data_IF_817412031940
#
_entry.id   IF_817412031940
#
_cell.length_a   1.000
_cell.length_b   1.000
_cell.length_c   1.000
_cell.angle_alpha   90.00
_cell.angle_beta   90.00
_cell.angle_gamma   90.00
#
_symmetry.space_group_name_H-M   'P 1'
#
loop_
_entity.id
_entity.type
_entity.pdbx_description
1 polymer ?
#
# COMPACT_ATOMS: atom_id res chain seq x y z
N UNK A 1 0.91 4.44 -71.81
CA UNK A 1 1.03 3.51 -70.95
C UNK A 1 -0.50 3.36 -70.32
N UNK A 2 -1.25 2.44 -70.95
CA UNK A 2 -2.29 1.38 -70.34
C UNK A 2 -2.13 0.72 -69.42
N UNK A 3 -3.32 0.61 -68.30
CA UNK A 3 -3.68 0.35 -66.79
C UNK A 3 -3.80 -1.34 -67.17
N UNK A 4 -2.88 -1.94 -66.97
CA UNK A 4 -3.56 -3.36 -65.98
C UNK A 4 -4.59 -3.46 -65.18
N UNK A 5 -5.44 -4.06 -65.47
CA UNK A 5 -6.46 -4.73 -64.73
C UNK A 5 -5.77 -6.21 -64.42
N UNK A 6 -6.14 -6.13 -62.89
CA UNK A 6 -5.05 -7.25 -62.18
C UNK A 6 -6.11 -8.44 -62.40
N UNK A 7 -5.99 -9.52 -63.30
CA UNK A 7 -6.81 -11.05 -63.01
C UNK A 7 -6.73 -11.53 -61.56
N UNK A 8 -7.84 -11.56 -61.11
CA UNK A 8 -8.15 -12.21 -60.17
C UNK A 8 -8.55 -12.97 -60.43
N UNK A 9 -7.03 -14.56 -60.47
CA UNK A 9 -7.19 -15.83 -60.34
C UNK A 9 -8.63 -16.18 -60.00
N UNK A 10 -9.70 -16.74 -60.23
CA UNK A 10 -10.33 -17.94 -59.72
C UNK A 10 -9.98 -19.39 -59.70
N UNK A 11 -9.47 -19.27 -57.90
CA UNK A 11 -8.91 -20.72 -57.76
C UNK A 11 -9.67 -21.75 -58.39
N UNK A 12 -9.52 -23.00 -58.74
CA UNK A 12 -10.12 -23.92 -59.25
C UNK A 12 -10.81 -24.30 -58.06
N UNK A 13 -12.20 -24.21 -58.53
CA UNK A 13 -13.14 -25.12 -57.33
C UNK A 13 -12.18 -26.51 -56.97
N UNK A 14 -12.26 -26.55 -55.92
CA UNK A 14 -11.59 -27.51 -55.08
C UNK A 14 -12.54 -29.10 -55.74
N UNK A 15 -12.17 -29.64 -56.34
CA UNK A 15 -13.00 -30.61 -56.52
C UNK A 15 -12.57 -31.73 -55.51
N UNK A 16 -13.08 -32.39 -54.68
CA UNK A 16 -13.15 -33.31 -53.29
C UNK A 16 -12.77 -34.09 -53.73
N UNK A 17 -11.21 -34.67 -53.02
CA UNK A 17 -10.52 -35.89 -53.41
C UNK A 17 -11.13 -36.92 -53.01
N UNK A 18 -12.13 -36.51 -52.29
CA UNK A 18 -12.92 -38.20 -51.19
C UNK A 18 -14.44 -37.78 -51.58
N UNK A 19 -15.16 -38.76 -51.11
CA UNK A 19 -17.15 -38.70 -51.03
C UNK A 19 -17.35 -38.45 -49.59
N UNK A 20 -16.14 -38.04 -48.93
CA UNK A 20 -16.46 -37.87 -47.23
C UNK A 20 -16.35 -35.88 -46.90
N UNK A 21 -15.50 -35.84 -48.39
CA UNK A 21 -15.47 -33.80 -48.52
C UNK A 21 -16.77 -33.44 -48.94
N UNK A 22 -17.72 -34.36 -49.72
CA UNK A 22 -18.74 -33.89 -49.67
C UNK A 22 -20.07 -33.80 -48.93
N UNK A 23 -19.61 -34.23 -47.35
CA UNK A 23 -20.50 -34.02 -46.59
C UNK A 23 -21.12 -33.07 -45.97
N UNK A 24 -22.32 -32.48 -45.93
CA UNK A 24 -21.92 -31.21 -45.14
C UNK A 24 -21.77 -31.04 -43.93
N UNK A 25 -20.80 -30.16 -43.98
CA UNK A 25 -20.21 -29.76 -42.52
C UNK A 25 -21.67 -29.42 -41.35
N UNK A 26 -21.62 -30.45 -40.47
CA UNK A 26 -22.48 -30.31 -39.72
C UNK A 26 -22.77 -29.12 -38.93
N UNK A 27 -23.99 -28.51 -38.65
CA UNK A 27 -24.09 -27.04 -38.55
C UNK A 27 -23.63 -27.21 -36.83
N UNK A 28 -23.33 -25.72 -36.48
CA UNK A 28 -22.39 -25.53 -35.27
C UNK A 28 -22.87 -25.52 -34.63
N UNK A 29 -24.59 -25.77 -33.89
CA UNK A 29 -25.57 -26.49 -32.82
C UNK A 29 -25.55 -27.41 -32.76
N UNK A 30 -25.45 -28.38 -33.60
CA UNK A 30 -25.15 -29.77 -33.52
C UNK A 30 -23.72 -30.30 -32.63
N UNK A 31 -22.49 -29.68 -33.08
CA UNK A 31 -21.25 -29.77 -32.29
C UNK A 31 -21.18 -29.24 -31.58
N UNK A 32 -22.02 -28.51 -30.84
CA UNK A 32 -21.61 -27.71 -28.94
C UNK A 32 -22.26 -28.88 -28.55
N UNK A 33 -21.49 -29.25 -27.90
CA UNK A 33 -21.33 -30.28 -26.81
C UNK A 33 -21.55 -29.65 -25.15
N UNK A 34 -22.69 -29.95 -25.19
CA UNK A 34 -23.56 -29.03 -24.08
C UNK A 34 -22.38 -28.77 -22.69
N UNK A 35 -21.87 -29.48 -22.28
CA UNK A 35 -21.42 -29.49 -21.13
C UNK A 35 -19.99 -28.92 -21.45
N UNK A 36 -19.23 -29.10 -22.54
CA UNK A 36 -18.25 -28.25 -23.08
C UNK A 36 -18.30 -26.64 -22.82
N UNK A 37 -19.77 -26.32 -23.41
CA UNK A 37 -20.01 -24.92 -23.28
C UNK A 37 -20.49 -24.68 -22.57
N UNK A 38 -21.58 -25.30 -21.21
CA UNK A 38 -21.61 -24.33 -20.07
C UNK A 38 -19.92 -24.65 -19.42
N UNK A 39 -19.03 -25.36 -19.48
CA UNK A 39 -17.72 -25.64 -18.84
C UNK A 39 -17.00 -24.24 -19.57
N UNK A 40 -17.33 -23.86 -20.63
CA UNK A 40 -16.75 -22.56 -20.99
C UNK A 40 -16.92 -20.78 -20.58
N UNK A 41 -18.75 -21.31 -20.56
CA UNK A 41 -19.70 -19.64 -19.81
C UNK A 41 -19.28 -20.02 -18.97
N UNK A 42 -18.80 -20.83 -18.12
CA UNK A 42 -18.29 -20.67 -16.51
C UNK A 42 -16.60 -20.19 -16.22
N UNK A 43 -16.26 -20.43 -17.11
CA UNK A 43 -14.53 -20.23 -16.92
C UNK A 43 -14.75 -18.41 -17.24
N UNK A 44 -15.11 -18.46 -18.17
CA UNK A 44 -15.45 -16.87 -18.50
C UNK A 44 -16.19 -16.00 -17.44
N UNK A 45 -17.28 -16.37 -16.92
CA UNK A 45 -17.52 -15.66 -15.59
C UNK A 45 -16.62 -15.44 -14.05
N UNK A 46 -16.18 -16.55 -14.13
CA UNK A 46 -14.92 -16.85 -13.23
C UNK A 46 -13.54 -15.67 -13.52
N UNK A 47 -13.51 -15.75 -14.83
CA UNK A 47 -12.37 -14.32 -15.57
C UNK A 47 -12.71 -13.18 -15.44
N UNK A 48 -13.68 -13.36 -15.62
CA UNK A 48 -14.78 -11.37 -15.13
C UNK A 48 -14.70 -11.50 -13.48
N UNK A 49 -15.34 -12.33 -12.81
CA UNK A 49 -14.90 -12.16 -11.57
C UNK A 49 -13.64 -11.57 -10.66
N UNK A 50 -12.86 -11.97 -11.16
CA UNK A 50 -11.16 -12.42 -10.89
C UNK A 50 -11.29 -10.83 -10.86
N UNK A 51 -11.09 -10.47 -12.70
CA UNK A 51 -11.00 -9.13 -13.08
C UNK A 51 -11.53 -8.09 -12.58
N UNK A 52 -12.79 -8.06 -11.57
CA UNK A 52 -13.45 -7.51 -10.83
C UNK A 52 -12.70 -7.33 -9.20
N UNK A 53 -12.13 -8.43 -9.10
CA UNK A 53 -12.11 -8.29 -7.98
C UNK A 53 -10.18 -7.74 -7.90
N UNK A 54 -9.34 -7.71 -8.87
CA UNK A 54 -8.29 -7.96 -8.97
C UNK A 54 -8.30 -6.10 -8.98
N UNK A 55 -9.36 -5.63 -9.83
CA UNK A 55 -9.44 -3.83 -9.86
C UNK A 55 -9.69 -3.59 -8.62
N UNK A 56 -10.79 -3.88 -7.88
CA UNK A 56 -11.65 -3.64 -6.28
C UNK A 56 -9.71 -3.71 -5.15
N UNK A 57 -9.34 -4.68 -5.43
CA UNK A 57 -7.91 -5.01 -4.64
C UNK A 57 -6.98 -3.79 -4.93
N UNK A 58 -6.37 -3.69 -6.38
CA UNK A 58 -5.79 -3.02 -6.65
C UNK A 58 -6.24 -1.49 -6.21
N UNK A 59 -7.35 -0.75 -6.37
CA UNK A 59 -8.10 0.60 -5.69
C UNK A 59 -7.67 0.23 -4.38
N UNK A 60 -7.94 0.03 -3.53
CA UNK A 60 -7.79 -0.41 -2.30
C UNK A 60 -6.10 -0.29 -2.12
N UNK A 61 -5.29 -0.82 -1.75
CA UNK A 61 -3.87 -0.79 -2.08
C UNK A 61 -3.37 0.62 -2.39
N UNK A 62 -3.78 1.01 -3.25
CA UNK A 62 -3.51 2.62 -4.08
C UNK A 62 -4.24 3.49 -2.70
N UNK A 63 -5.07 3.34 -2.58
CA UNK A 63 -6.04 4.13 -1.60
C UNK A 63 -5.12 4.38 -0.56
N UNK A 64 -4.41 3.12 0.07
CA UNK A 64 -3.98 2.24 1.21
C UNK A 64 -2.58 3.06 1.14
N UNK A 65 -2.06 3.03 0.04
CA UNK A 65 -0.54 3.12 -0.42
C UNK A 65 -0.28 4.36 -0.43
N UNK A 66 -1.11 5.65 -0.74
CA UNK A 66 -1.05 6.34 -1.21
C UNK A 66 -1.78 7.49 -0.21
N UNK A 67 -2.09 6.60 1.31
CA UNK A 67 -2.47 7.48 2.65
C UNK A 67 -1.21 8.42 3.24
N UNK A 68 -1.28 9.27 3.32
CA UNK A 68 -0.53 10.40 3.85
C UNK A 68 0.41 11.08 2.48
N UNK A 69 0.60 10.66 1.17
CA UNK A 69 1.30 11.18 0.17
C UNK A 69 0.50 12.19 -0.46
N UNK A 70 1.35 13.42 -0.31
CA UNK A 70 1.05 14.37 -0.98
C UNK A 70 1.50 14.62 -2.60
N UNK A 71 0.49 15.13 -3.39
CA UNK A 71 0.89 14.95 -4.92
C UNK A 71 1.78 16.80 -4.88
N UNK A 72 2.83 16.69 -5.56
CA UNK A 72 3.92 17.43 -5.74
C UNK A 72 3.56 17.35 -7.33
N UNK A 73 2.80 18.58 -8.44
CA UNK A 73 2.68 18.80 -9.37
C UNK A 73 3.36 20.66 -9.89
N UNK A 74 4.32 20.02 -10.59
CA UNK A 74 4.55 20.82 -11.33
C UNK A 74 4.13 21.67 -12.90
N UNK A 75 4.49 22.97 -13.12
CA UNK A 75 3.87 23.06 -14.44
C UNK A 75 5.40 23.52 -15.30
N UNK A 76 5.15 23.66 -16.24
CA UNK A 76 6.66 24.36 -17.32
C UNK A 76 6.57 25.82 -17.00
N UNK A 77 8.22 25.95 -16.56
CA UNK A 77 8.13 27.22 -16.28
C UNK A 77 7.96 27.71 -14.45
N UNK A 78 7.93 26.88 -14.81
CA UNK A 78 8.23 26.64 -12.37
C UNK A 78 9.71 26.39 -12.26
N UNK A 79 10.14 26.77 -11.57
CA UNK A 79 11.53 26.67 -10.74
C UNK A 79 11.58 25.62 -9.67
N UNK A 80 12.41 25.01 -9.94
CA UNK A 80 12.48 23.69 -8.49
C UNK A 80 13.96 23.99 -8.47
N UNK A 81 14.26 23.12 -6.82
CA UNK A 81 15.44 22.48 -6.74
C UNK A 81 15.76 20.86 -7.04
N UNK A 82 16.60 20.51 -7.16
CA UNK A 82 16.82 19.66 -7.32
C UNK A 82 17.58 18.59 -6.20
N UNK A 83 17.07 17.25 -6.02
CA UNK A 83 17.97 16.79 -5.36
C UNK A 83 18.49 15.87 -5.70
N UNK A 84 20.60 16.37 -5.20
CA UNK A 84 21.25 15.35 -5.66
C UNK A 84 21.93 14.10 -5.28
N UNK A 85 21.68 13.04 -6.10
CA UNK A 85 21.89 11.19 -5.33
C UNK A 85 23.28 11.18 -5.68
N UNK A 86 23.92 10.76 -4.97
CA UNK A 86 25.41 10.36 -5.84
C UNK A 86 25.51 9.63 -6.76
N UNK A 87 24.99 8.37 -6.95
CA UNK A 87 24.76 7.57 -8.28
C UNK A 87 24.54 8.31 -9.21
N UNK A 88 24.06 9.44 -9.46
CA UNK A 88 23.45 9.92 -10.64
C UNK A 88 24.71 11.59 -10.61
N UNK A 89 24.58 12.37 -9.54
CA UNK A 89 26.05 13.05 -9.69
C UNK A 89 27.08 12.78 -9.19
N UNK A 90 27.92 12.13 -9.32
CA UNK A 90 28.98 11.75 -8.91
C UNK A 90 30.27 13.27 -8.58
N UNK A 91 30.56 14.19 -9.98
CA UNK A 91 31.01 14.81 -9.43
C UNK A 91 30.36 16.35 -8.96
N UNK A 92 29.26 16.48 -8.73
CA UNK A 92 28.91 17.15 -7.72
C UNK A 92 28.76 16.76 -6.32
N UNK A 93 28.21 15.58 -6.20
CA UNK A 93 28.58 14.97 -4.73
C UNK A 93 29.63 14.19 -4.01
N UNK A 94 30.45 14.75 -4.22
CA UNK A 94 32.39 13.86 -4.25
C UNK A 94 31.94 13.45 -2.27
N UNK A 95 31.64 13.80 -1.58
CA UNK A 95 31.34 14.14 -0.08
C UNK A 95 30.37 13.92 0.74
N UNK A 96 30.33 13.36 1.68
CA UNK A 96 28.84 13.50 2.41
C UNK A 96 28.46 15.39 3.04
N UNK A 97 29.35 16.15 2.93
CA UNK A 97 29.02 17.32 3.38
C UNK A 97 29.05 17.87 2.73
N UNK A 98 28.87 18.03 1.08
CA UNK A 98 28.25 18.36 0.25
C UNK A 98 26.97 19.00 -0.09
N UNK A 99 26.23 20.32 -0.27
CA UNK A 99 24.74 19.97 -0.21
C UNK A 99 24.31 18.67 -0.96
N UNK A 100 22.85 18.67 -0.70
CA UNK A 100 22.06 17.58 -0.97
C UNK A 100 21.38 18.24 -2.18
N UNK A 101 21.33 19.67 -2.02
CA UNK A 101 19.93 19.84 -3.06
C UNK A 101 21.21 21.00 -4.09
N UNK A 102 20.75 21.10 -5.08
CA UNK A 102 21.27 22.35 -6.35
C UNK A 102 20.38 22.97 -6.30
N UNK A 103 20.80 24.52 -7.36
CA UNK A 103 19.64 25.66 -7.18
C UNK A 103 18.51 25.21 -7.88
N UNK A 104 18.05 26.50 -8.38
CA UNK A 104 16.55 26.71 -9.13
C UNK A 104 17.21 26.25 -10.36
N UNK A 105 16.49 25.23 -10.87
CA UNK A 105 16.30 24.86 -12.36
C UNK A 105 14.96 25.20 -12.99
N UNK A 106 14.83 26.15 -13.88
CA UNK A 106 13.10 25.99 -14.82
C UNK A 106 12.93 24.27 -15.19
N UNK A 107 11.55 24.45 -14.98
CA UNK A 107 11.03 23.05 -15.68
C UNK A 107 10.58 23.55 -17.79
N UNK A 108 10.99 22.77 -17.92
CA UNK A 108 11.09 23.19 -19.48
C UNK A 108 9.95 22.21 -20.21
N UNK A 109 9.48 21.26 -19.52
CA UNK A 109 8.23 20.16 -20.11
C UNK A 109 7.88 19.37 -19.15
N UNK A 110 7.15 19.29 -19.13
CA UNK A 110 6.08 17.86 -17.78
C UNK A 110 6.06 16.80 -19.18
N UNK A 111 6.40 15.91 -18.84
CA UNK A 111 6.39 14.57 -19.24
C UNK A 111 4.96 13.57 -18.64
N UNK A 112 5.24 13.56 -17.44
CA UNK A 112 4.34 13.15 -16.77
C UNK A 112 3.68 13.62 -15.77
N UNK A 113 3.13 13.24 -14.69
CA UNK A 113 2.80 13.69 -13.01
C UNK A 113 4.16 13.11 -12.24
N UNK A 114 4.87 12.11 -12.58
CA UNK A 114 6.05 11.59 -12.35
C UNK A 114 7.05 12.17 -12.66
N UNK A 115 7.27 12.62 -13.74
CA UNK A 115 8.65 13.08 -14.76
C UNK A 115 8.45 14.46 -15.16
N UNK A 116 9.65 14.86 -15.06
CA UNK A 116 9.87 16.64 -15.36
C UNK A 116 10.93 16.69 -16.31
N UNK A 117 11.21 17.28 -16.77
CA UNK A 117 12.30 17.92 -18.41
C UNK A 117 12.75 19.24 -17.42
N UNK A 118 14.00 19.33 -17.06
CA UNK A 118 14.34 20.89 -16.24
C UNK A 118 15.77 21.42 -17.44
N UNK A 119 15.91 22.37 -17.42
CA UNK A 119 16.73 22.91 -18.01
C UNK A 119 17.94 23.08 -17.21
N UNK A 120 18.92 21.85 -17.42
CA UNK A 120 20.29 21.67 -17.21
C UNK A 120 21.39 22.06 -17.60
N UNK A 121 22.00 23.17 -16.98
CA UNK A 121 23.73 23.50 -17.76
C UNK A 121 24.16 22.76 -18.35
N UNK A 122 24.99 23.18 -19.76
CA UNK A 122 25.76 21.73 -20.06
C UNK A 122 26.82 21.49 -19.42
N UNK A 123 27.37 21.94 -18.09
CA UNK A 123 28.02 21.09 -17.36
C UNK A 123 27.73 20.02 -16.34
N UNK A 124 26.60 19.68 -16.97
CA UNK A 124 25.99 18.74 -16.29
C UNK A 124 25.48 17.12 -17.63
N UNK A 125 26.58 17.78 -18.34
CA UNK A 125 26.20 16.64 -19.41
C UNK A 125 26.39 15.35 -19.95
N UNK A 126 26.99 14.77 -18.71
CA UNK A 126 26.52 13.10 -18.92
C UNK A 126 25.56 12.82 -18.40
N UNK A 127 24.29 13.48 -17.58
CA UNK A 127 23.09 13.13 -16.84
C UNK A 127 21.93 13.85 -17.83
N UNK A 128 20.79 12.84 -17.69
CA UNK A 128 19.53 13.18 -18.33
C UNK A 128 18.88 14.38 -17.81
N UNK A 129 18.30 15.08 -18.29
CA UNK A 129 17.47 16.18 -17.83
C UNK A 129 16.11 16.04 -17.65
N UNK A 130 16.01 14.95 -17.30
CA UNK A 130 14.76 14.46 -17.09
C UNK A 130 14.83 13.69 -15.57
N UNK A 131 13.80 14.22 -14.60
CA UNK A 131 13.66 14.38 -13.31
C UNK A 131 12.13 13.70 -12.78
N UNK A 132 12.77 12.56 -11.86
CA UNK A 132 11.29 12.27 -10.85
C UNK A 132 10.76 13.01 -10.36
N UNK A 133 9.57 13.40 -9.94
CA UNK A 133 9.01 14.37 -8.73
C UNK A 133 9.69 13.96 -7.25
N UNK A 134 9.98 12.58 -7.05
CA UNK A 134 10.86 12.37 -6.01
C UNK A 134 12.04 13.55 -5.59
N UNK A 135 12.82 13.87 -6.44
CA UNK A 135 13.96 14.51 -6.62
C UNK A 135 14.16 15.61 -6.87
N UNK A 136 12.68 16.48 -6.89
CA UNK A 136 12.27 17.72 -7.36
C UNK A 136 11.66 18.60 -5.70
N UNK A 137 11.80 19.64 -5.53
CA UNK A 137 11.38 20.57 -4.60
C UNK A 137 11.24 22.26 -4.70
N UNK A 138 9.87 22.70 -4.43
CA UNK A 138 9.55 23.84 -5.23
C UNK A 138 10.03 24.91 -4.76
N UNK A 139 10.64 25.83 -5.13
CA UNK A 139 11.70 27.34 -5.55
C UNK A 139 10.50 27.77 -4.97
N UNK A 140 10.44 28.41 -3.67
CA UNK A 140 10.02 29.80 -3.07
C UNK A 140 10.39 30.92 -3.03
N UNK A 141 10.30 31.70 -3.29
CA UNK A 141 11.27 33.08 -4.00
C UNK A 141 10.53 33.79 -2.82
N UNK A 142 9.79 33.88 -1.62
CA UNK A 142 9.49 34.98 -0.97
C UNK A 142 9.53 34.14 0.79
N UNK A 143 10.31 32.86 1.10
CA UNK A 143 10.39 32.64 2.84
C UNK A 143 11.93 32.22 2.73
N UNK A 144 12.38 32.63 3.90
CA UNK A 144 13.99 32.63 4.77
C UNK A 144 14.49 31.07 4.34
N UNK A 145 15.69 31.11 3.65
CA UNK A 145 16.10 29.93 3.24
C UNK A 145 15.96 28.69 3.92
N UNK A 146 14.96 28.03 3.28
CA UNK A 146 14.25 26.74 2.74
C UNK A 146 15.89 25.91 3.03
N UNK A 147 16.59 25.96 3.88
CA UNK A 147 17.84 24.70 3.92
C UNK A 147 17.09 23.17 2.70
N UNK A 148 17.53 22.80 1.46
CA UNK A 148 17.55 21.45 1.29
C UNK A 148 18.25 20.43 1.77
N UNK A 149 18.88 20.32 2.96
CA UNK A 149 19.24 19.65 3.77
C UNK A 149 18.67 19.11 5.02
N UNK A 150 17.61 19.97 5.04
CA UNK A 150 16.29 19.87 6.46
C UNK A 150 15.79 18.25 6.24
N UNK A 151 15.97 17.53 6.99
CA UNK A 151 14.90 16.30 7.10
C UNK A 151 13.36 17.00 6.78
N UNK A 152 12.74 16.11 5.91
CA UNK A 152 11.08 16.69 5.63
C UNK A 152 10.49 15.71 7.20
N UNK A 153 10.05 16.79 8.02
CA UNK A 153 9.35 16.43 9.00
C UNK A 153 8.02 16.13 8.86
N UNK A 154 7.55 14.86 8.37
CA UNK A 154 6.25 14.64 8.35
C UNK A 154 5.00 15.47 8.97
N UNK A 155 4.21 16.58 9.10
CA UNK A 155 3.30 17.32 9.92
C UNK A 155 2.26 16.52 10.18
N UNK A 156 1.61 15.01 10.52
CA UNK A 156 1.10 14.65 10.65
C UNK A 156 1.48 13.72 12.26
N UNK A 157 1.74 14.09 12.70
CA UNK A 157 2.25 13.87 14.83
C UNK A 157 0.56 14.47 15.13
N UNK A 158 -0.40 14.03 14.68
CA UNK A 158 -1.95 14.46 15.20
C UNK A 158 -1.21 12.91 16.45
N UNK A 159 -1.51 13.99 17.88
CA UNK A 159 -1.65 13.41 19.29
C UNK A 159 -2.18 12.39 18.83
N UNK A 160 -1.73 11.03 19.35
CA UNK A 160 -2.87 9.92 19.66
C UNK A 160 -1.55 9.37 20.40
N UNK A 161 -2.32 9.34 21.87
CA UNK A 161 -1.60 9.09 22.69
C UNK A 161 -1.03 7.54 23.18
N UNK A 162 -1.66 6.47 22.08
CA UNK A 162 -1.88 5.15 22.39
C UNK A 162 -0.64 4.43 21.91
N UNK A 163 0.41 4.74 21.02
CA UNK A 163 1.78 4.37 20.30
C UNK A 163 2.68 3.64 21.26
N UNK A 164 2.48 3.86 22.74
CA UNK A 164 3.46 3.68 23.63
C UNK A 164 4.42 1.91 23.28
N UNK A 165 3.21 0.98 22.79
CA UNK A 165 3.97 -0.45 23.13
C UNK A 165 4.59 -0.82 21.82
N UNK A 166 5.14 -0.40 20.64
CA UNK A 166 5.59 -1.07 19.23
C UNK A 166 6.98 -0.68 18.98
N UNK A 167 7.57 -0.01 19.93
CA UNK A 167 9.22 0.30 19.69
C UNK A 167 10.14 -0.20 19.99
N UNK A 168 11.52 -0.18 19.43
CA UNK A 168 12.56 -0.75 20.44
C UNK A 168 12.58 -0.38 21.85
N UNK A 169 12.92 -1.83 22.45
CA UNK A 169 13.06 -1.76 24.05
C UNK A 169 14.32 -0.95 24.71
N UNK A 170 13.99 0.36 25.17
CA UNK A 170 15.23 0.98 25.36
C UNK A 170 15.52 0.84 26.75
N UNK A 171 16.95 1.12 27.49
CA UNK A 171 17.12 0.84 28.87
C UNK A 171 16.27 1.69 29.96
N UNK A 172 16.10 2.77 29.08
CA UNK A 172 15.20 3.89 29.57
C UNK A 172 13.80 3.43 30.28
N UNK A 173 13.22 2.78 29.07
CA UNK A 173 11.61 2.43 28.95
C UNK A 173 11.63 1.29 29.93
N UNK A 174 12.52 0.09 30.03
CA UNK A 174 12.24 -0.68 30.85
C UNK A 174 12.20 -0.49 31.83
N UNK A 175 13.01 0.56 32.60
CA UNK A 175 13.32 1.24 34.04
C UNK A 175 11.62 2.13 34.28
N UNK A 176 11.22 2.50 33.76
CA UNK A 176 9.84 3.31 33.51
C UNK A 176 8.62 2.21 33.85
N UNK A 177 9.08 1.14 33.17
CA UNK A 177 7.36 -0.18 33.52
C UNK A 177 8.23 -0.47 34.31
N UNK A 178 9.31 -1.08 35.11
CA UNK A 178 9.50 -1.73 36.43
C UNK A 178 9.38 -0.51 37.69
N UNK A 179 9.21 0.70 37.59
CA UNK A 179 8.78 1.66 38.36
C UNK A 179 7.50 1.52 38.63
N UNK A 180 6.88 1.95 37.04
CA UNK A 180 5.37 1.95 37.18
C UNK A 180 4.77 0.25 37.80
N UNK A 181 5.07 -0.98 37.97
CA UNK A 181 4.90 -1.91 38.34
C UNK A 181 5.19 -1.86 39.41
N UNK A 182 5.79 -1.63 39.84
CA UNK A 182 6.74 -1.04 41.75
C UNK A 182 5.32 -0.14 42.19
N UNK A 183 4.70 0.44 42.09
CA UNK A 183 4.24 1.67 42.03
C UNK A 183 2.79 0.66 42.46
N UNK A 184 2.20 -0.15 41.11
CA UNK A 184 1.17 -0.84 41.62
C UNK A 184 0.90 -1.51 42.02
N UNK A 185 2.12 -2.71 42.38
CA UNK A 185 2.45 -3.40 43.95
C UNK A 185 1.97 -2.76 44.88
N UNK A 186 2.86 -1.90 45.43
CA UNK A 186 2.37 -0.83 46.86
C UNK A 186 1.21 -0.94 46.78
N UNK A 187 0.25 -0.43 45.44
CA UNK A 187 -1.08 0.10 45.68
C UNK A 187 -1.92 -1.28 46.30
N UNK A 188 -1.81 -2.46 45.14
CA UNK A 188 -2.34 -3.68 46.05
C UNK A 188 -2.36 -3.83 46.91
N UNK A 189 -1.07 -3.42 47.60
CA UNK A 189 -0.23 -4.08 48.63
C UNK A 189 -1.22 -2.99 49.83
N UNK A 190 -1.08 -1.84 49.56
CA UNK A 190 -1.95 -0.59 50.65
C UNK A 190 -3.74 -0.98 50.59
N UNK A 191 -4.11 -0.99 49.63
CA UNK A 191 -5.26 -1.47 50.01
C UNK A 191 -5.82 -2.60 50.63
N UNK A 192 -5.00 -3.47 50.51
CA UNK A 192 -5.58 -5.04 51.47
C UNK A 192 -5.56 -4.70 53.22
N UNK A 193 -4.90 -3.69 53.28
CA UNK A 193 -5.00 -3.29 55.15
C UNK A 193 -6.18 -2.04 55.40
N UNK A 194 -6.82 -1.88 54.43
CA UNK A 194 -7.67 -0.44 54.41
C UNK A 194 -9.30 -1.68 54.06
N UNK A 195 -10.17 -2.52 54.19
CA UNK A 195 -10.76 -3.37 54.26
C UNK A 195 -11.36 -4.14 55.07
N UNK A 196 -11.07 -3.55 56.12
CA UNK A 196 -11.70 -4.03 57.80
C UNK A 196 -12.54 -2.77 59.15
N UNK A 197 -13.13 -2.29 57.75
CA UNK A 197 -14.45 -2.14 58.71
C UNK A 197 -15.95 -1.82 57.45
N UNK A 198 -16.93 -2.75 57.70
CA UNK A 198 -18.02 -3.01 57.38
C UNK A 198 -18.76 -4.28 57.39
N UNK A 199 -18.30 -4.45 59.16
CA UNK A 199 -19.69 -6.08 59.67
C UNK A 199 -20.31 -4.96 60.75
N UNK A 200 -21.54 -4.55 59.52
CA UNK A 200 -22.75 -4.97 60.66
C UNK A 200 -23.57 -4.89 59.88
N UNK A 201 -24.32 -6.15 58.79
CA UNK A 201 -25.59 -6.31 58.60
C UNK A 201 -25.69 -7.60 57.60
N UNK A 202 -25.71 -8.47 58.25
CA UNK A 202 -26.04 -9.82 57.59
C UNK A 202 -26.27 -11.25 58.90
N UNK A 203 -26.60 -10.81 60.04
CA UNK A 203 -27.49 -11.73 61.04
C UNK A 203 -28.67 -11.75 60.85
N UNK A 204 -28.67 -12.35 59.80
CA UNK A 204 -30.43 -12.87 59.60
C UNK A 204 -30.22 -13.85 58.40
N UNK A 205 -30.99 -15.54 58.87
CA UNK A 205 -30.68 -16.74 58.37
C UNK A 205 -29.83 -17.42 58.55
N UNK A 206 -29.08 -17.77 60.21
CA UNK A 206 -29.39 -18.75 60.55
C UNK A 206 -29.73 -19.59 61.59
N UNK A 207 -30.72 -20.89 61.28
CA UNK A 207 -31.29 -21.27 62.38
C UNK A 207 -32.90 -21.86 62.14
N UNK A 208 -33.26 -22.83 61.46
CA UNK A 208 -34.32 -23.35 62.17
C UNK A 208 -33.90 -24.63 61.45
N UNK A 209 -33.33 -25.81 62.39
CA UNK A 209 -33.94 -27.58 62.33
C UNK A 209 -33.53 -28.55 61.35
N UNK A 210 -32.11 -29.42 61.77
CA UNK A 210 -32.44 -30.21 62.56
C UNK A 210 -32.11 -31.17 61.81
N UNK A 211 -31.26 -32.43 63.03
CA UNK A 211 -30.88 -33.58 61.58
C UNK A 211 -31.63 -34.90 61.02
N UNK A 212 -30.93 -35.52 60.25
CA UNK A 212 -30.93 -36.59 60.51
C UNK A 212 -30.69 -37.15 59.17
N UNK A 213 -30.09 -38.23 58.66
CA UNK A 213 -29.87 -39.26 57.81
C UNK A 213 -29.08 -39.33 56.97
N UNK A 214 -27.83 -39.99 57.00
CA UNK A 214 -26.65 -41.36 56.13
C UNK A 214 -27.52 -41.56 54.78
N UNK A 215 -26.31 -41.72 54.24
CA UNK A 215 -26.01 -42.46 53.23
C UNK A 215 -25.24 -42.32 51.66
N UNK A 216 -23.69 -42.18 51.63
CA UNK A 216 -23.08 -43.53 50.85
C UNK A 216 -23.70 -43.45 49.65
N UNK A 217 -23.01 -42.80 48.64
CA UNK A 217 -21.83 -43.70 47.69
C UNK A 217 -21.59 -42.80 46.11
N UNK A 218 -19.85 -42.40 45.98
CA UNK A 218 -19.88 -41.95 44.96
C UNK A 218 -19.41 -42.95 43.81
N UNK A 219 -19.71 -42.23 42.03
CA UNK A 219 -19.87 -42.74 41.26
C UNK A 219 -18.09 -42.79 40.87
N UNK A 220 -17.89 -44.13 40.49
CA UNK A 220 -17.39 -43.85 38.49
C UNK A 220 -18.41 -45.03 37.63
#
# INVERSE_FOLDING_TARGET
MEKGWVQESLSPCAVPLTPLDLLPIPNESVLKHRDGWAKAEYVQQLHEQVKIQIEKKNASYAKQANKGRKQMLFEPGDWVWVHMRKERFPEQRKSKLLPRGDGPFRVLQKVNDNAYKLELPSEYGNISATFNVTDLTFFDVGGDDVNPNEPKDDPNQTNDELRNIGGPMTRARAKQMDNALSLLIQDIKGTSLSSKQGSHLFHCIISHVGQEGTKMFPPP
#
